data_IF_571030736992
#
_entry.id   IF_571030736992
#
_cell.length_a   1.000
_cell.length_b   1.000
_cell.length_c   1.000
_cell.angle_alpha   90.00
_cell.angle_beta   90.00
_cell.angle_gamma   90.00
#
_symmetry.space_group_name_H-M   'P 1'
#
loop_
_entity.id
_entity.type
_entity.pdbx_description
1 polymer ?
#
# COMPACT_ATOMS: atom_id res chain seq x y z
N UNK A 1 -0.82 38.34 0.52
CA UNK A 1 -1.19 36.94 -0.44
C UNK A 1 -0.70 35.77 0.41
N UNK A 2 -1.51 34.54 0.70
CA UNK A 2 -0.85 33.23 0.83
C UNK A 2 -0.02 32.90 -0.75
N UNK A 3 1.17 32.32 -0.62
CA UNK A 3 1.84 31.52 -1.80
C UNK A 3 0.99 30.57 -2.86
N UNK A 4 0.44 30.92 -3.56
CA UNK A 4 -0.12 29.79 -4.30
C UNK A 4 0.00 28.50 -4.15
N UNK A 5 -0.92 27.72 -3.53
CA UNK A 5 -0.33 26.20 -3.63
C UNK A 5 -0.81 25.66 -5.17
N UNK A 6 0.34 24.73 -5.63
CA UNK A 6 -0.08 24.40 -6.51
C UNK A 6 -1.40 23.54 -6.55
N UNK A 7 -1.77 23.26 -7.68
CA UNK A 7 -3.30 22.17 -7.25
C UNK A 7 -2.59 21.09 -7.07
N UNK A 8 -2.22 20.22 -6.01
CA UNK A 8 -2.02 18.96 -5.58
C UNK A 8 -2.85 18.23 -6.41
N UNK A 9 -2.30 17.04 -7.40
CA UNK A 9 -2.82 16.36 -8.22
C UNK A 9 -3.31 15.47 -7.34
N UNK A 10 -4.28 14.78 -7.91
CA UNK A 10 -4.96 13.33 -7.41
C UNK A 10 -4.56 12.18 -8.23
N UNK A 11 -3.84 11.15 -7.20
CA UNK A 11 -3.65 10.21 -7.52
C UNK A 11 -5.07 9.20 -7.93
N UNK A 12 -5.47 8.81 -6.63
CA UNK A 12 -6.76 8.28 -6.94
C UNK A 12 -7.88 9.43 -6.39
N UNK A 13 -9.17 9.09 -7.47
CA UNK A 13 -10.32 9.79 -6.26
C UNK A 13 -11.62 8.79 -6.39
N UNK A 14 -12.12 8.06 -5.56
CA UNK A 14 -12.79 7.27 -5.26
C UNK A 14 -14.09 8.44 -4.84
N UNK A 15 -15.08 7.61 -5.06
CA UNK A 15 -16.96 8.37 -4.96
C UNK A 15 -18.02 7.72 -4.80
N UNK A 16 -18.34 7.51 -3.72
CA UNK A 16 -19.67 6.28 -3.12
C UNK A 16 -19.80 5.16 -3.36
N UNK A 17 -18.35 4.77 -3.18
CA UNK A 17 -17.73 3.41 -3.46
C UNK A 17 -18.34 1.77 -2.41
N UNK A 18 -19.30 1.35 -2.85
CA UNK A 18 -19.71 0.25 -2.04
C UNK A 18 -19.54 -1.08 -2.48
N UNK A 19 -19.21 -2.07 -1.78
CA UNK A 19 -19.05 -3.31 -1.69
C UNK A 19 -19.82 -4.38 -1.18
N UNK A 20 -20.59 -5.01 -1.66
CA UNK A 20 -21.39 -6.34 -1.02
C UNK A 20 -20.85 -7.59 -1.19
N UNK A 21 -20.54 -8.50 -0.50
CA UNK A 21 -20.09 -9.62 -0.76
C UNK A 21 -21.11 -11.03 -0.59
N UNK A 22 -21.76 -11.85 -1.37
CA UNK A 22 -22.61 -12.82 -1.47
C UNK A 22 -21.91 -13.69 -1.24
N UNK A 23 -22.54 -14.29 0.01
CA UNK A 23 -22.05 -15.46 0.79
C UNK A 23 -23.49 -16.54 0.97
N UNK A 24 -23.65 -16.90 -0.02
CA UNK A 24 -24.94 -17.66 -0.38
C UNK A 24 -26.07 -16.64 -0.45
N UNK A 25 -27.04 -17.50 0.91
CA UNK A 25 -28.34 -16.37 1.26
C UNK A 25 -27.69 -15.10 1.83
N UNK A 26 -26.93 -14.99 2.60
CA UNK A 26 -25.88 -13.49 3.41
C UNK A 26 -25.14 -12.46 2.91
N UNK A 27 -25.89 -12.05 2.23
CA UNK A 27 -25.11 -10.42 2.02
C UNK A 27 -24.46 -9.57 3.34
N UNK A 28 -22.84 -9.29 2.80
CA UNK A 28 -22.29 -8.71 3.71
C UNK A 28 -21.56 -7.83 3.03
N UNK A 29 -22.20 -6.61 3.28
CA UNK A 29 -21.60 -5.40 3.03
C UNK A 29 -20.16 -4.63 3.61
N UNK A 30 -19.55 -4.76 3.02
CA UNK A 30 -18.07 -4.32 3.71
C UNK A 30 -17.91 -2.88 3.46
N UNK A 31 -18.54 -2.24 2.04
CA UNK A 31 -18.44 -0.90 1.80
C UNK A 31 -19.46 -0.12 1.76
N UNK A 32 -20.17 1.02 2.22
CA UNK A 32 -21.03 1.56 2.29
C UNK A 32 -20.98 2.70 1.77
N UNK A 33 -20.60 3.26 0.92
CA UNK A 33 -20.27 4.92 0.22
C UNK A 33 -19.11 5.41 0.48
N UNK A 34 -18.24 4.65 0.50
CA UNK A 34 -16.73 5.17 1.02
C UNK A 34 -16.33 6.27 -0.22
N UNK A 35 -16.00 7.63 0.00
CA UNK A 35 -15.52 8.64 -0.72
C UNK A 35 -14.26 8.52 -0.28
N UNK A 36 -12.90 9.00 -0.89
CA UNK A 36 -11.40 9.43 -0.74
C UNK A 36 -10.75 9.34 -1.97
N UNK A 37 -9.98 10.76 -1.77
CA UNK A 37 -8.97 11.75 -2.46
C UNK A 37 -7.42 10.66 -2.09
N UNK A 38 -6.81 10.24 -2.68
CA UNK A 38 -5.36 9.98 -2.13
C UNK A 38 -4.50 10.88 -3.30
N UNK A 39 -3.77 11.41 -3.07
CA UNK A 39 -2.59 12.83 -3.45
C UNK A 39 -1.39 12.16 -3.99
N UNK A 40 -0.59 12.51 -4.72
CA UNK A 40 0.95 12.55 -4.98
C UNK A 40 1.53 12.52 -4.10
N UNK A 41 2.55 11.81 -4.03
CA UNK A 41 3.16 11.87 -2.75
C UNK A 41 3.12 11.77 -1.72
N UNK A 42 1.52 11.71 -1.13
CA UNK A 42 1.11 11.41 0.10
C UNK A 42 1.51 10.11 0.76
N UNK A 43 1.89 10.48 2.42
CA UNK A 43 1.87 8.82 2.82
C UNK A 43 0.75 8.62 3.42
N UNK A 44 -0.66 8.11 3.45
CA UNK A 44 -1.70 7.89 3.99
C UNK A 44 -1.72 6.76 4.87
N UNK A 45 -2.47 6.97 5.68
CA UNK A 45 -2.49 5.80 6.97
C UNK A 45 -4.29 5.51 6.80
N UNK A 46 -4.69 4.22 6.65
CA UNK A 46 -6.02 3.82 6.45
C UNK A 46 -6.34 3.07 8.14
N UNK A 47 -6.88 3.52 8.62
CA UNK A 47 -6.88 3.45 10.36
C UNK A 47 -8.31 2.57 10.76
N UNK A 48 -8.43 1.35 11.67
CA UNK A 48 -9.43 1.18 12.23
C UNK A 48 -9.61 -0.38 12.39
N UNK A 49 -10.83 -0.83 12.96
CA UNK A 49 -10.60 -2.38 13.40
C UNK A 49 -10.87 -3.22 12.33
N UNK A 50 -10.37 -4.71 13.05
CA UNK A 50 -10.35 -5.67 12.28
C UNK A 50 -12.11 -5.74 11.42
N UNK A 51 -12.08 -5.74 9.98
CA UNK A 51 -13.22 -6.20 9.49
C UNK A 51 -14.23 -4.76 8.86
N UNK A 52 -13.57 -3.41 9.27
CA UNK A 52 -14.03 -2.21 8.84
C UNK A 52 -13.88 -1.99 7.31
N UNK A 53 -13.63 -2.61 6.38
CA UNK A 53 -13.71 -2.60 5.15
C UNK A 53 -12.60 -2.37 4.17
N UNK A 54 -11.36 -1.62 5.10
CA UNK A 54 -9.74 -1.37 4.93
C UNK A 54 -9.34 -2.15 3.92
N UNK A 55 -9.45 -3.39 3.88
CA UNK A 55 -8.33 -4.51 2.58
C UNK A 55 -9.36 -3.99 1.60
N UNK A 56 -10.79 -4.40 1.72
CA UNK A 56 -11.44 -4.12 0.81
C UNK A 56 -11.68 -2.99 -0.05
N UNK A 57 -11.57 -1.90 0.87
CA UNK A 57 -10.95 -0.26 -0.12
C UNK A 57 -9.56 -0.76 -1.03
N UNK A 58 -8.59 -0.90 -0.18
CA UNK A 58 -7.52 -1.08 -1.11
C UNK A 58 -7.48 -2.27 -2.19
N UNK A 59 -8.00 -3.23 -2.31
CA UNK A 59 -7.89 -3.98 -3.41
C UNK A 59 -8.80 -4.09 -4.22
N UNK A 60 -9.93 -2.89 -4.15
CA UNK A 60 -10.58 -2.07 -4.80
C UNK A 60 -9.76 -1.15 -5.55
N UNK A 61 -8.84 -0.23 -4.75
CA UNK A 61 -7.69 0.97 -5.50
C UNK A 61 -6.70 0.01 -6.12
N UNK A 62 -6.44 -1.13 -5.88
CA UNK A 62 -5.30 -1.59 -6.64
C UNK A 62 -5.93 -2.18 -7.49
N UNK A 63 -6.66 -2.62 -7.94
CA UNK A 63 -7.37 -3.10 -9.01
C UNK A 63 -7.63 -4.54 -8.70
N UNK A 64 -7.59 -5.13 -7.59
CA UNK A 64 -7.53 -6.60 -7.41
C UNK A 64 -9.17 -7.11 -7.10
N UNK A 65 -9.43 -6.02 -6.53
CA UNK A 65 -11.57 -6.31 -6.94
C UNK A 65 -12.10 -5.14 -7.49
N UNK A 66 -13.22 -5.28 -7.84
CA UNK A 66 -14.41 -3.99 -8.41
C UNK A 66 -15.34 -3.93 -7.64
N UNK A 67 -15.68 -2.79 -7.36
CA UNK A 67 -17.04 -2.15 -5.98
C UNK A 67 -18.22 -3.06 -7.21
N UNK A 68 -19.52 -2.63 -5.98
CA UNK A 68 -20.54 -3.34 -6.33
C UNK A 68 -21.26 -1.86 -7.37
N UNK A 69 -21.11 -0.57 -6.24
CA UNK A 69 -21.42 0.27 -6.76
C UNK A 69 -20.33 1.94 -6.57
N UNK A 70 -20.74 2.96 -7.43
CA UNK A 70 -19.64 4.11 -6.82
C UNK A 70 -18.85 4.19 -8.17
N UNK A 71 -17.83 5.08 -8.18
CA UNK A 71 -16.19 5.15 -9.38
C UNK A 71 -15.07 5.18 -8.50
N UNK A 72 -14.20 4.80 -9.12
CA UNK A 72 -12.65 4.65 -8.85
C UNK A 72 -12.01 5.37 -9.93
N UNK A 73 -11.27 6.27 -10.19
CA UNK A 73 -10.34 7.22 -10.84
C UNK A 73 -9.07 7.05 -10.32
N UNK A 74 -8.24 6.69 -11.19
CA UNK A 74 -7.07 6.85 -11.39
C UNK A 74 -6.59 7.53 -12.54
N UNK A 75 -6.10 8.37 -11.85
CA UNK A 75 -5.15 9.89 -12.83
C UNK A 75 -6.53 10.45 -13.63
N UNK A 76 -7.58 9.93 -13.42
CA UNK A 76 -8.76 10.51 -14.80
C UNK A 76 -9.46 8.96 -15.00
N UNK A 77 -8.53 8.19 -15.46
CA UNK A 77 -8.71 6.58 -15.92
C UNK A 77 -9.90 6.20 -15.20
N UNK A 78 -11.14 5.49 -15.27
CA UNK A 78 -12.08 4.66 -14.59
C UNK A 78 -11.79 3.35 -14.81
N UNK A 79 -11.45 2.58 -13.42
CA UNK A 79 -10.94 1.40 -13.04
C UNK A 79 -12.30 0.61 -12.94
N UNK A 80 -13.51 1.34 -12.79
CA UNK A 80 -14.65 0.29 -12.37
C UNK A 80 -15.04 0.04 -13.42
N UNK A 81 -14.77 0.54 -14.80
CA UNK A 81 -15.69 -0.39 -15.93
C UNK A 81 -15.00 -0.82 -16.41
N UNK A 82 -13.17 -0.88 -15.98
CA UNK A 82 -11.59 -1.44 -16.50
C UNK A 82 -12.23 -3.08 -16.81
N UNK A 83 -12.18 -3.42 -18.00
CA UNK A 83 -11.84 -4.94 -18.22
C UNK A 83 -10.54 -5.98 -17.47
N UNK A 84 -10.72 -6.89 -16.90
CA UNK A 84 -9.36 -7.79 -16.59
C UNK A 84 -7.98 -7.45 -17.48
N UNK A 85 -8.27 -7.30 -18.87
CA UNK A 85 -6.36 -6.79 -19.41
C UNK A 85 -6.09 -5.65 -18.64
N UNK A 86 -7.26 -4.59 -18.69
CA UNK A 86 -7.05 -3.30 -18.18
C UNK A 86 -6.64 -3.57 -16.54
N UNK A 87 -7.31 -3.79 -16.01
CA UNK A 87 -7.01 -4.05 -14.81
C UNK A 87 -5.24 -4.75 -14.22
N UNK A 88 -5.35 -5.74 -15.02
CA UNK A 88 -3.91 -6.53 -15.00
C UNK A 88 -2.75 -5.56 -15.38
N UNK A 89 -2.71 -5.01 -16.51
CA UNK A 89 -2.01 -3.83 -16.97
C UNK A 89 -1.33 -2.99 -15.94
N UNK A 90 -3.00 -2.21 -15.10
CA UNK A 90 -2.77 -1.40 -14.28
C UNK A 90 -1.83 -1.67 -13.11
N UNK A 91 -2.80 -2.93 -12.49
CA UNK A 91 -1.48 -3.21 -11.58
C UNK A 91 -0.34 -3.84 -11.70
N UNK A 92 0.39 -4.15 -13.02
CA UNK A 92 1.65 -4.39 -13.30
C UNK A 92 2.65 -3.17 -13.07
N UNK A 93 2.01 -2.29 -13.76
CA UNK A 93 2.88 -0.75 -13.86
C UNK A 93 2.54 -0.02 -13.04
N UNK A 94 1.24 0.62 -12.61
CA UNK A 94 1.01 1.61 -11.39
C UNK A 94 1.08 1.16 -9.99
N UNK A 95 0.68 -0.11 -9.53
CA UNK A 95 0.19 -0.73 -8.37
C UNK A 95 1.70 -1.32 -7.83
N UNK A 96 2.39 -1.44 -6.47
CA UNK A 96 2.90 -1.83 -6.05
C UNK A 96 2.10 -2.43 -4.42
N UNK A 97 2.15 -3.81 -4.33
CA UNK A 97 1.38 -4.46 -3.11
C UNK A 97 2.30 -4.50 -2.20
N UNK A 98 2.25 -4.94 -0.94
CA UNK A 98 2.85 -5.59 0.38
C UNK A 98 1.46 -6.03 1.32
N UNK A 99 1.66 -7.03 1.45
CA UNK A 99 0.65 -7.89 2.71
C UNK A 99 1.47 -8.45 3.68
N UNK A 100 0.20 -8.64 4.68
CA UNK A 100 0.79 -9.18 5.99
C UNK A 100 2.00 -10.29 6.12
N UNK A 101 1.25 -11.71 5.36
CA UNK A 101 2.28 -12.37 4.99
C UNK A 101 3.08 -12.22 3.56
N UNK A 102 4.19 -12.03 3.74
CA UNK A 102 5.33 -11.08 2.64
C UNK A 102 4.89 -11.93 1.40
N UNK A 103 4.43 -13.33 0.97
CA UNK A 103 4.20 -14.07 -0.27
C UNK A 103 5.85 -13.47 -0.90
N UNK A 104 6.86 -14.17 -0.16
CA UNK A 104 7.90 -14.49 -1.05
C UNK A 104 7.72 -16.23 -1.28
N UNK A 105 8.52 -16.71 -2.84
CA UNK A 105 8.77 -17.82 -3.71
C UNK A 105 9.86 -18.52 -2.68
N UNK A 106 9.62 -19.44 -1.68
CA UNK A 106 10.27 -20.04 -1.14
C UNK A 106 11.23 -20.78 -1.49
N UNK A 107 11.20 -20.71 -2.68
CA UNK A 107 12.59 -21.57 -3.69
C UNK A 107 13.24 -20.63 -4.54
N UNK A 108 12.78 -19.30 -4.63
CA UNK A 108 13.85 -17.93 -4.85
C UNK A 108 14.70 -17.13 -3.77
N UNK A 109 16.28 -16.78 -3.75
CA UNK A 109 16.18 -16.16 -2.99
C UNK A 109 15.64 -14.79 -3.02
N UNK A 110 16.16 -13.34 -2.18
CA UNK A 110 16.24 -12.64 -1.99
C UNK A 110 16.06 -11.41 -3.19
N UNK A 111 17.00 -11.41 -4.11
CA UNK A 111 17.37 -11.07 -5.60
C UNK A 111 16.34 -11.76 -6.54
N UNK A 112 16.36 -13.13 -6.49
CA UNK A 112 15.38 -13.81 -7.57
C UNK A 112 13.89 -13.37 -7.28
N UNK A 113 13.45 -13.06 -5.61
CA UNK A 113 12.03 -12.80 -5.81
C UNK A 113 12.02 -11.43 -6.45
N UNK A 114 12.89 -10.22 -6.12
CA UNK A 114 12.83 -8.91 -6.53
C UNK A 114 12.60 -9.21 -8.20
N UNK A 115 13.60 -9.78 -8.94
CA UNK A 115 13.86 -9.90 -10.19
C UNK A 115 12.31 -10.31 -10.42
N UNK A 116 11.49 -11.56 -10.46
CA UNK A 116 9.95 -11.83 -10.74
C UNK A 116 9.18 -10.66 -11.39
N UNK A 117 9.21 -9.14 -10.73
CA UNK A 117 8.56 -8.04 -11.28
C UNK A 117 9.34 -7.28 -12.20
N UNK A 118 11.13 -7.43 -12.15
CA UNK A 118 11.52 -6.69 -13.11
C UNK A 118 11.01 -6.86 -14.70
N UNK A 119 10.90 -8.48 -14.95
CA UNK A 119 11.06 -8.87 -16.05
C UNK A 119 9.83 -8.89 -16.84
N UNK A 120 9.00 -7.76 -15.88
CA UNK A 120 7.21 -7.48 -16.77
C UNK A 120 7.43 -6.54 -17.23
N UNK A 121 7.87 -5.55 -16.94
CA UNK A 121 7.83 -4.00 -16.41
C UNK A 121 8.77 -3.30 -17.32
N UNK A 122 8.54 -2.23 -18.30
CA UNK A 122 9.17 -1.04 -18.95
C UNK A 122 10.36 -0.27 -17.50
N UNK A 123 11.73 -0.45 -18.02
CA UNK A 123 12.42 0.59 -16.95
C UNK A 123 12.52 0.62 -15.41
N UNK A 124 12.50 -1.00 -15.19
CA UNK A 124 12.45 -1.41 -13.53
C UNK A 124 13.66 -1.26 -12.99
N UNK A 125 13.67 -0.71 -11.74
CA UNK A 125 14.96 -0.81 -10.61
C UNK A 125 15.68 -2.25 -10.53
N UNK A 126 16.89 -1.80 -10.49
CA UNK A 126 17.72 -3.56 -10.54
C UNK A 126 17.40 -3.82 -8.99
N UNK A 127 17.19 -5.09 -8.56
CA UNK A 127 16.96 -5.89 -7.85
C UNK A 127 17.99 -6.01 -6.58
N UNK A 128 19.00 -5.92 -6.68
CA UNK A 128 20.00 -4.89 -5.80
C UNK A 128 19.99 -3.64 -5.21
N UNK A 129 19.50 -2.86 -6.04
CA UNK A 129 19.25 -1.55 -5.92
C UNK A 129 17.68 -1.07 -5.06
N UNK A 130 17.00 -2.27 -5.71
CA UNK A 130 15.42 -2.34 -4.52
C UNK A 130 15.83 -2.88 -3.28
N UNK A 131 16.95 -3.74 -3.48
CA UNK A 131 17.16 -4.80 -1.97
C UNK A 131 18.17 -3.35 -1.19
N UNK A 132 18.88 -2.53 -1.44
CA UNK A 132 19.67 -1.73 -1.13
C UNK A 132 18.36 -0.73 -0.37
N UNK A 133 17.85 -0.13 -1.15
CA UNK A 133 17.06 0.54 -0.48
C UNK A 133 16.18 0.38 0.89
N UNK A 134 16.06 -1.07 1.13
CA UNK A 134 15.10 -1.49 1.99
C UNK A 134 16.57 -2.45 3.01
N UNK A 135 17.61 -1.85 3.20
CA UNK A 135 18.75 -2.46 3.83
C UNK A 135 18.98 -4.03 3.77
N UNK A 136 18.63 -4.21 2.59
CA UNK A 136 18.90 -6.02 2.96
C UNK A 136 20.32 -6.04 1.46
N UNK A 137 21.41 -5.08 1.32
CA UNK A 137 22.65 -5.13 0.69
C UNK A 137 23.36 -6.22 0.90
N UNK A 138 23.09 -6.96 2.06
CA UNK A 138 23.87 -8.21 2.41
C UNK A 138 23.29 -9.09 2.02
N UNK A 139 21.92 -9.38 2.03
CA UNK A 139 20.88 -10.48 1.84
C UNK A 139 20.68 -10.86 0.65
N UNK A 140 21.24 -10.42 -0.56
CA UNK A 140 20.66 -11.04 -1.50
C UNK A 140 20.35 -12.28 -2.02
N UNK A 141 21.68 -13.10 -1.78
CA UNK A 141 21.20 -14.54 -2.34
C UNK A 141 20.86 -15.29 -0.77
N UNK A 142 20.37 -14.80 0.06
CA UNK A 142 19.63 -16.01 0.75
C UNK A 142 18.37 -16.08 0.65
N UNK A 143 18.28 -17.34 0.82
CA UNK A 143 16.16 -17.55 0.58
C UNK A 143 15.73 -17.43 1.92
N UNK A 144 14.78 -17.29 1.82
CA UNK A 144 13.46 -16.97 2.20
C UNK A 144 13.71 -17.70 3.83
N UNK A 145 13.60 -18.85 3.84
CA UNK A 145 14.12 -19.47 5.36
C UNK A 145 15.24 -18.95 5.68
N UNK A 146 15.96 -18.34 5.90
CA UNK A 146 17.28 -18.03 5.70
C UNK A 146 17.17 -16.35 6.45
N UNK A 147 15.99 -15.68 6.63
CA UNK A 147 16.00 -14.39 6.84
C UNK A 147 14.83 -14.29 7.91
N UNK A 148 14.82 -13.39 8.32
CA UNK A 148 13.88 -13.27 9.54
C UNK A 148 12.29 -12.39 9.27
N UNK A 149 11.61 -12.40 9.74
CA UNK A 149 10.39 -11.93 9.21
C UNK A 149 10.30 -10.50 8.66
N UNK A 150 10.83 -9.41 9.62
CA UNK A 150 11.59 -8.19 9.43
C UNK A 150 11.68 -8.43 7.97
N UNK A 151 12.85 -9.20 7.83
CA UNK A 151 13.94 -8.92 6.40
C UNK A 151 13.27 -9.39 5.62
N UNK A 152 11.82 -10.72 5.23
CA UNK A 152 11.29 -10.84 4.18
C UNK A 152 10.26 -10.29 4.38
N UNK A 153 9.60 -9.12 4.73
CA UNK A 153 8.69 -8.10 4.77
C UNK A 153 9.81 -7.35 3.60
N UNK A 154 10.93 -6.88 4.24
CA UNK A 154 11.75 -5.94 3.14
C UNK A 154 11.93 -6.30 1.91
N UNK A 155 12.03 -7.59 1.98
CA UNK A 155 12.31 -8.21 0.61
C UNK A 155 10.75 -8.20 -0.77
N UNK A 156 9.85 -7.93 0.30
CA UNK A 156 8.53 -8.24 -0.18
C UNK A 156 8.01 -6.60 -0.58
N UNK A 157 8.44 -5.37 0.61
CA UNK A 157 8.69 -4.23 0.05
C UNK A 157 9.64 -3.85 -1.41
N UNK A 158 11.00 -4.40 -1.43
CA UNK A 158 11.54 -4.31 -2.45
C UNK A 158 11.24 -4.74 -4.11
N UNK A 159 10.97 -5.87 -3.68
CA UNK A 159 9.95 -6.61 -4.81
C UNK A 159 8.45 -5.33 -5.24
N UNK A 160 7.97 -5.13 -4.38
CA UNK A 160 6.87 -4.35 -4.88
C UNK A 160 7.27 -3.25 -5.31
N UNK A 161 8.54 -2.26 -5.30
CA UNK A 161 8.79 -1.39 -5.63
C UNK A 161 10.20 -1.09 -6.93
N UNK A 162 10.63 -2.19 -6.90
CA UNK A 162 11.62 -2.99 -8.32
C UNK A 162 11.03 -2.13 -9.64
N UNK A 163 9.49 -2.48 -9.93
CA UNK A 163 9.15 -2.21 -10.95
C UNK A 163 8.87 -0.46 -10.74
N UNK A 164 9.15 0.45 -9.96
CA UNK A 164 9.03 1.94 -9.96
C UNK A 164 7.07 2.36 -10.13
N UNK A 165 6.61 1.74 -9.37
CA UNK A 165 4.89 1.46 -8.96
C UNK A 165 4.53 3.45 -8.62
N UNK A 166 3.67 3.90 -8.96
CA UNK A 166 3.30 5.25 -8.80
C UNK A 166 2.61 5.24 -7.61
N UNK A 167 2.36 4.00 -6.90
CA UNK A 167 1.43 3.84 -5.46
C UNK A 167 1.87 2.18 -5.39
N UNK A 168 1.95 2.43 -3.89
CA UNK A 168 2.61 1.40 -3.27
C UNK A 168 0.89 1.25 -1.65
N UNK A 169 0.69 0.32 -2.01
CA UNK A 169 -0.59 -0.28 -1.17
C UNK A 169 0.31 -1.14 -0.32
N UNK A 170 -0.08 -1.07 1.13
CA UNK A 170 0.27 -1.72 2.07
C UNK A 170 -0.68 -2.39 3.16
N UNK A 171 -1.27 -4.02 3.24
CA UNK A 171 -2.36 -4.27 4.06
C UNK A 171 -1.54 -4.82 5.29
N UNK A 172 -2.05 -4.35 6.13
CA UNK A 172 -1.22 -4.23 7.37
C UNK A 172 0.57 -4.75 7.54
N UNK A 173 1.20 -4.62 7.17
CA UNK A 173 2.55 -4.42 6.82
C UNK A 173 3.54 -4.56 8.01
N UNK A 174 3.16 -5.08 9.20
CA UNK A 174 3.54 -5.04 10.30
C UNK A 174 2.95 -5.80 11.33
N UNK A 175 1.74 -6.37 10.97
CA UNK A 175 0.99 -7.11 11.68
C UNK A 175 1.08 -8.58 12.34
N UNK A 176 2.22 -9.02 11.70
CA UNK A 176 3.01 -10.60 12.13
C UNK A 176 3.89 -10.33 12.87
N UNK A 177 4.56 -9.24 13.05
CA UNK A 177 6.00 -8.63 13.60
C UNK A 177 5.88 -8.06 15.13
N UNK A 178 7.34 -8.21 15.86
CA UNK A 178 7.17 -7.65 16.81
C UNK A 178 7.81 -6.22 16.71
N UNK A 179 7.55 -5.50 17.78
CA UNK A 179 7.62 -3.48 17.90
C UNK A 179 8.92 -3.38 16.40
N UNK A 180 10.03 -3.94 17.63
CA UNK A 180 11.74 -2.93 17.00
C UNK A 180 11.33 -3.82 15.29
N UNK A 181 11.37 -4.78 14.69
CA UNK A 181 11.14 -4.86 13.44
C UNK A 181 10.20 -4.54 12.89
N UNK A 182 8.55 -4.17 13.65
CA UNK A 182 7.83 -3.50 12.79
C UNK A 182 8.37 -1.67 12.21
N UNK A 183 8.82 -1.67 13.52
CA UNK A 183 9.75 0.29 13.33
C UNK A 183 10.34 -0.38 11.78
N UNK A 184 11.75 -0.71 11.74
CA UNK A 184 12.71 -1.09 10.48
C UNK A 184 11.61 -1.23 9.01
N UNK A 185 10.40 -1.90 9.12
CA UNK A 185 9.77 -2.44 8.00
C UNK A 185 8.91 -0.99 7.72
N UNK A 186 8.34 0.10 8.89
CA UNK A 186 7.76 1.10 8.76
C UNK A 186 8.93 2.27 8.12
N UNK A 187 10.03 2.30 8.79
CA UNK A 187 11.32 3.09 8.08
C UNK A 187 11.30 2.71 6.76
N UNK A 188 11.70 1.10 5.89
CA UNK A 188 11.77 1.33 4.23
C UNK A 188 10.70 1.94 3.76
N UNK A 189 8.82 1.29 4.15
CA UNK A 189 7.83 1.99 3.93
C UNK A 189 8.16 3.56 3.70
N UNK A 190 8.67 4.06 4.58
CA UNK A 190 8.67 5.60 4.68
C UNK A 190 10.00 6.22 3.27
N UNK A 191 10.72 5.39 3.60
CA UNK A 191 11.92 5.71 2.87
C UNK A 191 11.85 5.66 1.09
N UNK A 192 11.04 4.79 1.00
CA UNK A 192 10.37 4.58 -0.23
C UNK A 192 9.44 5.38 -0.60
N UNK A 193 8.65 6.26 0.10
CA UNK A 193 7.15 7.20 -0.13
C UNK A 193 8.31 8.64 -0.55
N UNK A 194 9.41 8.99 0.40
CA UNK A 194 10.37 9.95 0.48
C UNK A 194 11.15 10.43 -0.62
N UNK A 195 12.24 8.88 -1.22
CA UNK A 195 13.34 9.19 -2.43
C UNK A 195 12.61 8.73 -3.87
N UNK A 196 11.24 7.88 -3.43
CA UNK A 196 10.84 7.58 -5.02
C UNK A 196 9.97 8.34 -5.33
N UNK A 197 9.32 9.28 -4.01
CA UNK A 197 7.94 10.14 -4.04
C UNK A 197 6.57 9.42 -4.69
N UNK A 198 6.89 7.92 -4.18
CA UNK A 198 5.83 6.72 -4.49
C UNK A 198 4.47 7.30 -3.46
N UNK A 199 3.24 7.76 -4.00
CA UNK A 199 2.21 7.35 -3.01
C UNK A 199 1.86 6.66 -2.72
N UNK A 200 1.55 6.58 -0.94
CA UNK A 200 1.78 5.06 -0.07
C UNK A 200 0.46 4.99 0.84
N UNK A 201 -0.24 4.03 0.31
CA UNK A 201 -1.36 3.82 1.99
C UNK A 201 -1.01 2.61 2.49
N UNK A 202 -1.43 2.84 3.52
CA UNK A 202 -0.77 1.86 5.00
C UNK A 202 -2.42 1.25 5.36
N UNK A 203 -2.56 0.43 5.38
CA UNK A 203 -3.77 -0.23 6.08
C UNK A 203 -2.74 -0.63 7.42
N UNK A 204 -3.74 -0.47 8.68
CA UNK A 204 -3.07 -0.68 10.08
C UNK A 204 -4.53 -0.57 11.13
N UNK A 205 -4.04 -1.40 12.03
CA UNK A 205 -5.46 -1.05 13.39
C UNK A 205 -4.14 -0.64 14.17
N UNK A 206 -2.89 -0.30 14.13
CA UNK A 206 -2.26 0.06 15.05
C UNK A 206 -2.33 1.61 15.16
N UNK A 207 -2.94 2.45 16.22
CA UNK A 207 -2.96 3.73 15.93
C UNK A 207 -1.41 4.62 16.36
N UNK A 208 -0.15 3.48 16.44
CA UNK A 208 0.76 4.46 16.86
C UNK A 208 1.13 4.99 15.56
N UNK A 209 1.01 4.19 14.08
CA UNK A 209 1.53 4.09 12.83
C UNK A 209 0.73 5.73 12.33
N UNK A 210 -0.36 5.96 12.93
CA UNK A 210 -1.14 7.00 12.46
C UNK A 210 0.15 8.26 12.55
N UNK A 211 0.71 8.55 13.62
CA UNK A 211 1.58 9.46 13.63
C UNK A 211 2.91 10.24 12.83
N UNK A 212 3.22 8.65 11.99
CA UNK A 212 3.66 9.25 10.77
C UNK A 212 3.42 9.57 9.56
N UNK A 213 2.08 9.22 9.57
CA UNK A 213 1.48 9.65 8.03
C UNK A 213 1.33 11.17 7.60
N UNK A 214 0.90 12.10 6.82
CA UNK A 214 0.89 13.06 6.02
C UNK A 214 -1.14 13.25 6.43
N UNK A 215 -1.82 12.05 6.35
CA UNK A 215 -3.11 12.09 6.76
C UNK A 215 -3.31 11.14 6.76
N UNK A 216 -4.70 11.07 8.28
CA UNK A 216 -5.63 9.39 8.42
C UNK A 216 -6.30 9.30 8.17
N UNK A 217 -6.82 8.66 7.33
CA UNK A 217 -8.91 8.09 7.15
C UNK A 217 -9.04 7.02 8.26
N UNK A 218 -10.12 7.29 8.83
CA UNK A 218 -10.46 6.48 10.14
C UNK A 218 -11.67 5.21 9.75
N UNK A 219 -11.41 4.15 9.38
CA UNK A 219 -12.88 3.24 8.64
C UNK A 219 -13.38 2.81 9.85
N UNK A 220 -14.49 2.63 9.81
CA UNK A 220 -15.64 2.12 10.49
C UNK A 220 -16.97 1.20 10.14
N UNK A 221 -16.93 -0.03 10.09
CA UNK A 221 -18.24 -0.43 9.67
C UNK A 221 -18.98 -0.31 7.77
N UNK A 222 -17.58 -0.27 7.29
CA UNK A 222 -17.82 -0.04 5.59
C UNK A 222 -17.88 1.38 5.47
N UNK A 223 -17.49 2.17 6.43
CA UNK A 223 -17.91 3.80 6.07
C UNK A 223 -16.41 4.87 6.65
N UNK A 224 -16.53 5.62 6.18
CA UNK A 224 -15.14 6.66 6.99
C UNK A 224 -15.78 7.58 8.07
N UNK A 225 -15.31 7.42 8.79
CA UNK A 225 -15.88 8.20 10.07
C UNK A 225 -14.43 9.52 10.55
N UNK A 226 -13.83 9.25 10.13
CA UNK A 226 -12.75 10.74 10.55
C UNK A 226 -11.42 11.00 9.36
N UNK A 227 -11.40 12.06 8.77
CA UNK A 227 -10.33 12.60 8.07
C UNK A 227 -9.62 13.42 8.51
N UNK A 228 -8.10 13.45 8.56
CA UNK A 228 -7.49 14.42 9.01
C UNK A 228 -6.12 14.07 8.47
N UNK A 229 -5.53 15.67 8.39
CA UNK A 229 -4.13 15.95 8.04
C UNK A 229 -3.16 16.16 9.20
N UNK A 230 -2.33 15.53 9.55
CA UNK A 230 -1.02 15.63 10.13
C UNK A 230 -0.18 17.15 10.20
N UNK A 231 -0.62 17.69 11.13
CA UNK A 231 0.06 18.92 11.08
C UNK A 231 1.63 18.89 11.71
N UNK A 232 1.83 18.04 12.25
CA UNK A 232 3.42 17.36 12.80
C UNK A 232 3.84 15.89 12.44
N UNK A 233 4.52 15.60 11.76
CA UNK A 233 4.51 13.81 11.29
C UNK A 233 5.98 13.14 12.31
N UNK A 234 5.93 12.45 13.04
CA UNK A 234 7.21 11.61 13.14
C UNK A 234 7.85 10.70 12.50
N UNK A 235 9.12 10.47 12.91
CA UNK A 235 9.32 9.27 12.00
C UNK A 235 9.32 8.08 12.35
N UNK A 236 9.57 7.01 11.37
CA UNK A 236 9.32 5.81 12.00
C UNK A 236 9.48 5.34 13.26
N UNK A 237 11.10 5.40 13.23
CA UNK A 237 12.03 5.43 14.71
C UNK A 237 11.51 5.61 15.95
N UNK A 238 10.74 7.21 15.81
CA UNK A 238 10.45 7.52 17.05
C UNK A 238 8.59 7.21 17.43
N UNK A 239 8.27 6.13 16.74
CA UNK A 239 6.70 5.46 17.22
C UNK A 239 7.09 4.29 18.45
N UNK A 240 6.17 4.53 18.79
CA UNK A 240 6.28 3.48 20.15
C UNK A 240 4.49 2.80 20.77
N UNK A 241 4.73 1.50 20.68
CA UNK A 241 3.34 0.89 20.76
C UNK A 241 3.18 -0.47 21.56
#
# INVERSE_FOLDING_TARGET
MPPDREPVTSVFFASEITKIYHMGEVDVPALRGVSLELRESEFLVLLGPSGSGKSTLLNILGGLDVPTSGTVLYRGQNLTTAGERELTYYRRKHVGFVFQFYNLIPSLTARENVALVTDIVDDPMAPEEALRLVDLQTRLDHFPSQLSGGEQQRVAIARAVAKRPDVLLCDEPTGALDIATGILVLEAIQQVNQELGTTTAVITHNAAVAAMADRVVSLSDGRIVSDASNAHKVKARELSW
#
